data_IF_244906269606
#
_entry.id   IF_244906269606
#
_cell.length_a   1.000
_cell.length_b   1.000
_cell.length_c   1.000
_cell.angle_alpha   90.00
_cell.angle_beta   90.00
_cell.angle_gamma   90.00
#
_symmetry.space_group_name_H-M   'P 1'
#
loop_
_entity.id
_entity.type
_entity.pdbx_description
1 polymer ?
#
# COMPACT_ATOMS: atom_id res chain seq x y z
N UNK A 1 -5.14 87.26 22.95
CA UNK A 1 -5.63 88.22 21.37
C UNK A 1 -7.06 87.74 20.87
N UNK A 2 -7.72 87.84 22.05
CA UNK A 2 -9.13 87.84 21.81
C UNK A 2 -10.48 88.67 22.17
N UNK A 3 -9.99 89.97 22.33
CA UNK A 3 -10.65 90.87 23.44
C UNK A 3 -11.94 91.59 22.84
N UNK A 4 -11.49 91.63 21.06
CA UNK A 4 -12.66 92.36 20.22
C UNK A 4 -13.81 91.14 19.41
N UNK A 5 -13.96 89.92 19.34
CA UNK A 5 -14.00 89.33 18.67
C UNK A 5 -15.91 89.10 18.85
N UNK A 6 -17.00 89.58 18.26
CA UNK A 6 -18.34 89.11 18.34
C UNK A 6 -18.66 87.97 18.96
N UNK A 7 -19.73 87.76 20.01
CA UNK A 7 -19.97 86.48 20.69
C UNK A 7 -20.43 85.01 19.35
N UNK A 8 -20.78 86.02 18.18
CA UNK A 8 -21.35 85.05 16.83
C UNK A 8 -19.97 84.63 16.51
N UNK A 9 -18.86 85.06 16.18
CA UNK A 9 -17.32 84.82 15.96
C UNK A 9 -16.94 83.74 16.08
N UNK A 10 -16.97 83.93 17.88
CA UNK A 10 -16.56 82.89 18.73
C UNK A 10 -16.71 81.57 18.85
N UNK A 11 -18.00 81.66 18.22
CA UNK A 11 -19.14 80.46 18.11
C UNK A 11 -18.86 79.82 17.34
N UNK A 12 -18.51 80.17 15.84
CA UNK A 12 -18.03 80.06 14.46
C UNK A 12 -16.86 79.61 14.67
N UNK A 13 -15.98 79.87 14.87
CA UNK A 13 -14.99 79.07 15.12
C UNK A 13 -14.71 77.66 15.76
N UNK A 14 -15.30 77.93 16.72
CA UNK A 14 -15.43 76.62 17.39
C UNK A 14 -15.94 75.54 16.94
N UNK A 15 -17.10 75.66 16.78
CA UNK A 15 -18.01 74.94 15.99
C UNK A 15 -17.09 74.28 14.12
N UNK A 16 -16.41 75.12 13.61
CA UNK A 16 -15.39 74.93 12.40
C UNK A 16 -14.42 74.18 12.72
N UNK A 17 -13.71 74.15 14.15
CA UNK A 17 -12.47 73.22 15.04
C UNK A 17 -13.28 72.17 15.30
N UNK A 18 -14.32 72.12 15.74
CA UNK A 18 -14.79 70.62 15.89
C UNK A 18 -15.13 70.04 14.78
N UNK A 19 -15.89 70.39 13.43
CA UNK A 19 -16.10 70.32 12.13
C UNK A 19 -14.91 69.68 11.83
N UNK A 20 -14.07 69.94 11.53
CA UNK A 20 -12.67 70.32 10.87
C UNK A 20 -12.24 68.36 11.42
N UNK A 21 -12.60 68.88 13.15
CA UNK A 21 -11.69 67.44 13.55
C UNK A 21 -12.53 66.29 13.18
N UNK A 22 -13.67 66.59 13.21
CA UNK A 22 -14.62 65.50 12.73
C UNK A 22 -14.32 65.10 11.49
N UNK A 23 -14.28 65.64 10.92
CA UNK A 23 -13.64 65.49 9.08
C UNK A 23 -12.11 64.72 9.13
N UNK A 24 -11.22 64.77 9.74
CA UNK A 24 -10.49 64.46 10.09
C UNK A 24 -10.18 63.00 10.51
N UNK A 25 -10.98 62.60 11.44
CA UNK A 25 -11.14 61.22 12.04
C UNK A 25 -12.11 60.52 10.83
N UNK A 26 -12.98 61.05 10.31
CA UNK A 26 -13.84 60.44 9.44
C UNK A 26 -13.03 60.19 8.41
N UNK A 27 -12.39 60.98 7.57
CA UNK A 27 -11.11 60.47 6.88
C UNK A 27 -9.98 59.53 7.33
N UNK A 28 -9.73 59.65 8.47
CA UNK A 28 -8.91 58.27 8.91
C UNK A 28 -9.31 57.11 9.43
N UNK A 29 -10.24 57.23 9.44
CA UNK A 29 -11.32 55.89 9.74
C UNK A 29 -11.79 55.31 8.40
N UNK A 30 -11.94 56.07 7.05
CA UNK A 30 -12.26 55.43 5.88
C UNK A 30 -10.91 54.62 5.50
N UNK A 31 -9.95 55.31 5.61
CA UNK A 31 -8.52 55.28 4.99
C UNK A 31 -7.90 53.97 5.51
N UNK A 32 -8.29 54.15 7.14
CA UNK A 32 -7.78 53.20 7.93
C UNK A 32 -8.45 51.71 7.70
N UNK A 33 -10.06 52.24 7.61
CA UNK A 33 -10.70 50.46 7.14
C UNK A 33 -10.23 49.79 5.76
N UNK A 34 -9.78 50.50 5.25
CA UNK A 34 -9.36 50.30 3.37
C UNK A 34 -7.87 49.48 3.47
N UNK A 35 -6.96 49.58 4.67
CA UNK A 35 -6.29 48.48 4.83
C UNK A 35 -6.78 47.66 5.91
N UNK A 36 -7.88 47.29 6.99
CA UNK A 36 -8.09 46.38 7.60
C UNK A 36 -9.02 45.05 6.53
N UNK A 37 -9.56 45.82 6.08
CA UNK A 37 -10.33 45.01 4.50
C UNK A 37 -9.23 44.26 3.59
N UNK A 38 -7.96 45.13 3.11
CA UNK A 38 -6.94 44.43 2.42
C UNK A 38 -6.39 43.01 3.07
N UNK A 39 -6.09 43.09 4.15
CA UNK A 39 -5.60 42.19 5.34
C UNK A 39 -6.65 40.88 5.75
N UNK A 40 -7.99 41.36 5.92
CA UNK A 40 -9.14 40.62 5.98
C UNK A 40 -9.28 39.81 4.68
N UNK A 41 -8.78 40.38 3.35
CA UNK A 41 -8.90 39.47 2.50
C UNK A 41 -7.91 38.36 2.20
N UNK A 42 -6.83 38.62 2.35
CA UNK A 42 -5.65 37.73 2.30
C UNK A 42 -5.64 36.72 3.51
N UNK A 43 -6.34 36.77 4.51
CA UNK A 43 -6.39 35.79 5.56
C UNK A 43 -7.83 35.01 4.76
N UNK A 44 -8.54 35.31 4.55
CA UNK A 44 -9.67 34.76 3.81
C UNK A 44 -9.24 33.81 2.60
N UNK A 45 -8.48 34.29 1.30
CA UNK A 45 -7.88 33.76 0.68
C UNK A 45 -7.17 32.19 1.24
N UNK A 46 -6.04 32.81 2.09
CA UNK A 46 -5.00 31.86 2.68
C UNK A 46 -6.05 30.80 3.36
N UNK A 47 -7.02 30.93 3.60
CA UNK A 47 -7.88 29.96 4.55
C UNK A 47 -8.59 29.18 3.27
N UNK A 48 -9.40 29.83 1.70
CA UNK A 48 -9.24 29.11 1.42
C UNK A 48 -8.69 27.74 -0.08
N UNK A 49 -7.52 28.66 0.08
CA UNK A 49 -6.30 27.81 -0.59
C UNK A 49 -5.81 26.90 0.61
N UNK A 50 -6.21 26.85 1.78
CA UNK A 50 -5.74 26.08 2.47
C UNK A 50 -6.91 24.46 2.55
N UNK A 51 -8.39 25.50 2.44
CA UNK A 51 -8.98 24.22 2.86
C UNK A 51 -9.18 23.44 1.16
N UNK A 52 -8.54 24.23 0.28
CA UNK A 52 -8.57 23.41 -1.24
C UNK A 52 -7.01 22.18 -1.29
N UNK A 53 -6.25 22.83 -0.87
CA UNK A 53 -4.95 21.98 -0.35
C UNK A 53 -5.59 20.67 0.54
N UNK A 54 -6.33 21.13 1.60
CA UNK A 54 -6.76 19.72 2.78
C UNK A 54 -7.87 18.67 1.69
N UNK A 55 -8.70 19.09 0.93
CA UNK A 55 -8.84 18.37 0.02
C UNK A 55 -8.57 17.57 -1.13
N UNK A 56 -8.06 18.50 -1.47
CA UNK A 56 -6.67 17.33 -2.29
C UNK A 56 -5.96 16.51 -1.85
N UNK A 57 -5.63 16.55 -0.58
CA UNK A 57 -4.78 15.70 0.44
C UNK A 57 -5.88 14.03 0.60
N UNK A 58 -6.76 15.03 1.27
CA UNK A 58 -8.03 13.22 1.18
C UNK A 58 -8.84 13.11 0.04
N UNK A 59 -8.69 13.23 -0.79
CA UNK A 59 -8.94 12.87 -2.71
C UNK A 59 -8.10 11.46 -2.54
N UNK A 60 -6.58 12.00 -2.21
CA UNK A 60 -5.06 11.41 -2.62
C UNK A 60 -5.29 10.20 -1.25
N UNK A 61 -5.76 10.24 -0.31
CA UNK A 61 -6.09 9.98 0.78
C UNK A 61 -7.42 8.65 0.74
N UNK A 62 -8.47 8.63 0.29
CA UNK A 62 -9.13 7.79 -0.38
C UNK A 62 -8.78 6.64 -1.43
N UNK A 63 -7.70 7.14 -2.45
CA UNK A 63 -6.82 6.81 -3.69
C UNK A 63 -6.06 6.07 -3.63
N UNK A 64 -5.23 6.48 -2.45
CA UNK A 64 -3.55 5.19 -1.54
C UNK A 64 -4.75 4.16 -1.38
N UNK A 65 -6.05 4.22 -0.61
CA UNK A 65 -6.76 3.19 0.30
C UNK A 65 -7.17 2.16 -1.38
N UNK A 66 -7.38 2.73 -2.30
CA UNK A 66 -7.81 1.66 -3.32
C UNK A 66 -6.75 1.04 -4.04
N UNK A 67 -5.78 1.72 -4.21
CA UNK A 67 -4.07 1.00 -4.37
C UNK A 67 -3.66 0.32 -3.56
N UNK A 68 -4.25 0.44 -2.31
CA UNK A 68 -3.77 -0.58 -1.40
C UNK A 68 -4.46 -1.57 -0.88
N UNK A 69 -5.78 -1.31 -1.41
CA UNK A 69 -6.78 -3.12 -1.29
C UNK A 69 -6.53 -4.02 -2.24
N UNK A 70 -5.77 -3.11 -3.68
CA UNK A 70 -5.37 -4.38 -4.86
C UNK A 70 -3.92 -5.31 -4.36
N UNK A 71 -3.50 -5.01 -3.29
CA UNK A 71 -2.23 -5.63 -2.75
C UNK A 71 -2.81 -6.41 -1.47
N UNK A 72 -3.99 -5.97 -0.72
CA UNK A 72 -4.33 -6.82 0.75
C UNK A 72 -5.97 -7.27 0.62
N UNK A 73 -6.76 -6.81 -0.05
CA UNK A 73 -7.84 -7.35 -0.24
C UNK A 73 -7.80 -9.13 -1.77
N UNK A 74 -7.56 -9.94 -0.98
CA UNK A 74 -7.96 -11.33 -2.10
C UNK A 74 -9.15 -10.74 -3.20
N UNK A 75 -9.95 -10.45 -2.72
CA UNK A 75 -11.37 -10.31 -4.03
C UNK A 75 -10.80 -9.31 -4.76
N UNK A 76 -10.05 -8.34 -4.50
CA UNK A 76 -9.56 -7.28 -5.92
C UNK A 76 -8.14 -7.60 -6.58
N UNK A 77 -8.67 -7.79 -8.35
CA UNK A 77 -8.11 -8.80 -8.82
C UNK A 77 -7.37 -7.05 -9.85
N UNK A 78 -7.80 -5.78 -9.81
CA UNK A 78 -7.33 -4.69 -11.08
C UNK A 78 -7.78 -3.67 -9.92
N UNK A 79 -6.33 -2.44 -10.54
CA UNK A 79 -6.86 -1.05 -9.98
C UNK A 79 -7.14 -0.28 -11.09
N UNK A 80 -8.42 0.07 -10.35
CA UNK A 80 -9.69 1.01 -11.37
C UNK A 80 -9.26 2.61 -10.51
N UNK A 81 -8.19 3.05 -10.40
CA UNK A 81 -8.25 4.63 -9.99
C UNK A 81 -7.28 5.41 -11.20
N UNK A 82 -7.52 7.08 -11.17
CA UNK A 82 -6.76 7.33 -11.95
C UNK A 82 -4.94 7.44 -12.10
N UNK A 83 -4.45 7.47 -12.93
CA UNK A 83 -3.04 7.09 -12.80
C UNK A 83 -2.15 8.75 -13.72
N UNK A 84 -2.89 8.73 -14.69
CA UNK A 84 -2.26 10.16 -14.93
C UNK A 84 -2.07 11.43 -13.86
N UNK A 85 -0.83 11.61 -12.97
CA UNK A 85 -1.05 13.18 -12.70
C UNK A 85 -1.87 14.08 -12.67
N UNK A 86 -2.07 14.30 -14.31
CA UNK A 86 -2.56 15.55 -14.79
C UNK A 86 -3.96 15.80 -14.30
N UNK A 87 -4.64 14.71 -14.82
CA UNK A 87 -5.91 14.15 -14.75
C UNK A 87 -6.84 14.34 -13.01
N UNK A 88 -6.16 14.03 -12.26
CA UNK A 88 -6.18 14.43 -10.44
C UNK A 88 -6.85 15.72 -10.41
N UNK A 89 -7.55 15.99 -9.52
CA UNK A 89 -8.60 17.09 -9.10
C UNK A 89 -7.31 18.38 -8.85
N UNK A 90 -5.73 17.26 -7.81
CA UNK A 90 -5.00 18.19 -7.50
C UNK A 90 -3.74 18.66 -8.71
N UNK A 91 -3.77 17.41 -9.75
CA UNK A 91 -2.84 17.88 -11.23
C UNK A 91 -3.49 18.81 -11.81
N UNK A 92 -5.10 18.99 -12.04
CA UNK A 92 -5.66 19.80 -12.66
C UNK A 92 -5.89 21.24 -12.05
N UNK A 93 -5.52 21.61 -10.89
CA UNK A 93 -5.48 22.65 -9.61
C UNK A 93 -3.86 23.05 -10.08
N UNK A 94 -2.86 22.25 -10.09
CA UNK A 94 -1.52 22.40 -10.16
C UNK A 94 -1.54 22.99 -11.77
N UNK A 95 -2.07 22.46 -12.45
CA UNK A 95 -1.74 23.30 -13.90
C UNK A 95 -2.65 24.47 -13.85
N UNK A 96 -3.67 24.96 -13.44
CA UNK A 96 -4.78 25.58 -13.27
C UNK A 96 -4.07 27.13 -12.99
N UNK A 97 -4.83 28.01 -13.23
CA UNK A 97 -5.12 30.10 -12.80
C UNK A 97 -4.18 29.89 -11.07
N UNK A 98 -4.90 29.07 -10.37
CA UNK A 98 -4.91 29.38 -8.81
C UNK A 98 -3.61 28.96 -8.98
N UNK A 99 -2.94 28.18 -9.01
CA UNK A 99 -1.46 28.03 -8.82
C UNK A 99 -0.69 29.28 -8.25
N UNK A 100 -0.66 29.72 -9.86
CA UNK A 100 -0.17 31.49 -10.37
C UNK A 100 -0.38 32.42 -9.30
N UNK A 101 -2.05 32.12 -8.69
CA UNK A 101 -2.11 33.50 -7.82
C UNK A 101 -2.13 32.97 -6.78
N UNK A 102 -1.73 31.84 -6.25
CA UNK A 102 -1.21 31.20 -5.33
C UNK A 102 0.70 31.86 -5.29
N UNK A 103 1.37 31.57 -6.21
CA UNK A 103 3.01 31.71 -6.25
C UNK A 103 3.32 33.43 -6.06
N UNK A 104 2.32 34.22 -6.72
CA UNK A 104 2.07 35.61 -6.89
C UNK A 104 2.03 36.41 -5.19
N UNK A 105 1.12 35.87 -4.52
CA UNK A 105 0.35 35.70 -3.43
C UNK A 105 1.74 35.35 -2.47
N UNK A 106 2.26 34.23 -2.29
CA UNK A 106 3.23 33.84 -1.38
C UNK A 106 3.94 33.51 -2.18
N UNK A 107 5.27 34.42 -2.48
CA UNK A 107 6.49 33.63 -3.56
C UNK A 107 7.23 32.35 -2.93
N UNK A 108 7.30 32.52 -1.45
CA UNK A 108 7.78 31.15 -0.45
C UNK A 108 7.02 29.46 -1.39
N UNK A 109 5.77 30.13 -1.15
CA UNK A 109 5.17 28.84 -2.02
C UNK A 109 6.58 27.91 -2.82
N UNK A 110 6.16 28.96 -4.10
CA UNK A 110 6.81 28.33 -5.24
C UNK A 110 7.86 27.31 -5.47
N UNK A 111 9.10 26.94 -4.66
CA UNK A 111 9.89 25.52 -4.27
C UNK A 111 8.77 24.69 -3.52
N UNK A 112 7.88 25.04 -2.67
CA UNK A 112 7.56 23.95 -1.99
C UNK A 112 6.05 23.68 -3.00
N UNK A 113 5.52 24.10 -4.13
CA UNK A 113 4.74 23.71 -4.78
C UNK A 113 5.28 22.98 -5.61
N UNK A 114 6.22 23.18 -6.43
CA UNK A 114 7.31 22.61 -7.36
C UNK A 114 7.83 21.22 -6.72
N UNK A 115 8.13 21.46 -5.46
CA UNK A 115 8.79 20.07 -4.90
C UNK A 115 7.24 18.77 -4.73
N UNK A 116 6.26 19.19 -4.74
CA UNK A 116 4.38 18.88 -4.25
C UNK A 116 4.55 18.20 -5.90
N UNK A 117 4.67 18.89 -7.01
CA UNK A 117 4.40 18.26 -8.12
C UNK A 117 5.19 17.54 -8.65
N UNK A 118 6.66 17.39 -8.31
CA UNK A 118 7.37 16.40 -8.61
C UNK A 118 7.24 15.02 -7.49
N UNK A 119 7.05 14.88 -6.37
CA UNK A 119 6.22 13.96 -5.34
C UNK A 119 5.14 13.45 -6.24
N UNK A 120 4.19 14.04 -6.58
CA UNK A 120 3.04 13.92 -6.86
C UNK A 120 3.29 13.09 -8.32
N UNK A 121 3.59 13.50 -9.10
CA UNK A 121 3.87 12.61 -10.40
C UNK A 121 4.95 11.42 -9.74
N UNK A 122 5.36 11.17 -8.92
CA UNK A 122 6.31 9.50 -8.84
C UNK A 122 5.12 8.80 -7.95
N UNK A 123 4.04 9.39 -6.82
CA UNK A 123 3.17 9.00 -6.87
C UNK A 123 2.63 7.92 -7.77
N UNK A 124 1.75 8.60 -8.76
CA UNK A 124 1.23 8.26 -9.92
C UNK A 124 1.55 7.19 -10.30
N UNK A 125 3.45 7.45 -10.43
CA UNK A 125 4.33 6.68 -11.28
C UNK A 125 4.66 5.02 -10.40
N UNK A 126 4.37 4.91 -9.11
CA UNK A 126 4.37 4.08 -8.44
C UNK A 126 3.27 3.24 -8.49
N UNK A 127 2.06 4.05 -8.87
CA UNK A 127 0.64 2.94 -9.07
C UNK A 127 0.68 2.36 -10.24
N UNK A 128 1.24 2.92 -11.02
CA UNK A 128 1.36 2.50 -12.83
C UNK A 128 2.32 1.20 -12.29
N UNK A 129 3.58 1.28 -11.43
CA UNK A 129 4.51 -0.04 -11.35
C UNK A 129 3.76 -1.31 -10.85
N UNK A 130 3.21 -0.39 -9.67
CA UNK A 130 2.18 -1.39 -8.72
C UNK A 130 1.48 -2.20 -9.79
N UNK A 131 0.24 -1.65 -10.69
CA UNK A 131 -0.56 -2.01 -11.84
C UNK A 131 0.11 -2.99 -12.31
N UNK A 132 1.32 -2.93 -13.28
CA UNK A 132 2.45 -3.22 -14.05
C UNK A 132 2.67 -5.29 -13.40
N UNK A 133 3.23 -4.81 -11.98
CA UNK A 133 3.76 -5.85 -11.02
C UNK A 133 3.17 -6.72 -10.63
N UNK A 134 1.75 -6.22 -10.25
CA UNK A 134 0.56 -7.16 -9.79
C UNK A 134 0.48 -8.53 -10.19
N UNK A 135 0.52 -9.45 -9.56
CA UNK A 135 0.21 -10.63 -10.20
C UNK A 135 -1.08 -11.87 -9.24
N UNK A 136 -2.25 -11.55 -9.57
CA UNK A 136 -3.13 -12.44 -8.54
C UNK A 136 -2.31 -13.55 -8.00
N UNK A 137 -2.17 -13.21 -6.79
CA UNK A 137 -2.15 -14.95 -6.08
C UNK A 137 -3.36 -15.50 -5.41
N UNK A 138 -2.84 -16.95 -6.17
CA UNK A 138 -3.96 -17.58 -5.89
C UNK A 138 -4.20 -18.20 -4.35
N UNK A 139 -4.86 -18.11 -3.61
CA UNK A 139 -4.79 -18.35 -2.10
C UNK A 139 -4.92 -19.72 -2.03
N UNK A 140 -5.22 -20.49 -2.88
CA UNK A 140 -5.43 -22.03 -2.64
C UNK A 140 -4.25 -22.41 -2.69
N UNK A 141 -3.60 -21.84 -3.43
CA UNK A 141 -1.68 -22.25 -3.47
C UNK A 141 -1.28 -22.36 -2.34
N UNK A 142 -1.10 -21.06 -1.37
CA UNK A 142 -0.67 -21.21 -0.33
C UNK A 142 -1.47 -22.16 1.14
N UNK A 143 -2.58 -22.56 0.89
CA UNK A 143 -2.96 -23.72 1.59
C UNK A 143 -2.99 -24.83 1.26
N UNK A 144 -2.72 -25.39 -0.48
CA UNK A 144 -2.18 -26.45 -0.20
C UNK A 144 -0.42 -26.96 0.01
N UNK A 145 0.21 -26.18 -0.34
CA UNK A 145 1.49 -25.89 0.27
C UNK A 145 2.00 -26.39 1.55
N UNK A 146 1.00 -25.36 2.58
CA UNK A 146 0.82 -25.65 3.78
C UNK A 146 0.46 -26.84 4.40
N UNK A 147 -0.53 -28.02 3.88
CA UNK A 147 -1.69 -28.67 3.66
C UNK A 147 -0.23 -29.65 3.64
N UNK A 148 0.57 -29.79 2.43
CA UNK A 148 1.63 -30.90 2.20
C UNK A 148 2.82 -30.47 3.09
N UNK A 149 2.97 -29.62 3.57
CA UNK A 149 4.45 -29.92 4.53
C UNK A 149 3.72 -30.14 6.17
N UNK A 150 2.67 -30.03 6.10
CA UNK A 150 2.21 -30.78 7.57
C UNK A 150 1.78 -31.92 7.28
N UNK A 151 1.39 -32.62 6.27
CA UNK A 151 0.91 -33.67 5.91
C UNK A 151 2.52 -34.46 6.08
N UNK A 152 3.37 -34.08 5.61
CA UNK A 152 4.82 -34.96 5.20
C UNK A 152 5.29 -34.62 6.12
N UNK A 153 5.52 -33.95 7.50
CA UNK A 153 5.84 -33.90 8.86
C UNK A 153 5.27 -34.67 9.66
N UNK A 154 4.08 -34.98 9.46
CA UNK A 154 3.26 -35.73 10.36
C UNK A 154 3.87 -37.48 9.84
N UNK A 155 3.95 -37.55 8.38
CA UNK A 155 4.16 -38.68 7.59
C UNK A 155 6.47 -39.05 8.05
N UNK A 156 6.55 -38.72 8.25
CA UNK A 156 8.22 -38.73 8.71
C UNK A 156 8.27 -38.58 10.18
N UNK A 157 7.17 -38.14 11.20
CA UNK A 157 7.20 -38.96 12.24
C UNK A 157 6.63 -40.38 11.99
N UNK A 158 5.48 -40.22 11.69
CA UNK A 158 5.16 -41.89 11.79
C UNK A 158 6.46 -42.53 11.32
N UNK A 159 7.15 -42.63 10.27
CA UNK A 159 8.22 -43.65 9.53
C UNK A 159 9.33 -43.74 10.65
N UNK A 160 9.64 -42.51 11.27
CA UNK A 160 10.41 -42.53 12.49
C UNK A 160 9.93 -43.51 13.75
N UNK A 161 8.57 -43.07 14.21
CA UNK A 161 8.43 -43.86 15.51
C UNK A 161 8.51 -45.47 14.85
N UNK A 162 7.28 -45.36 13.66
CA UNK A 162 7.86 -47.10 13.25
C UNK A 162 9.07 -47.73 13.19
N UNK A 163 10.02 -47.09 13.19
CA UNK A 163 11.40 -47.63 12.79
C UNK A 163 12.57 -47.54 14.54
N UNK A 164 11.48 -46.91 15.38
CA UNK A 164 12.33 -46.81 16.64
C UNK A 164 11.32 -48.08 17.66
N UNK A 165 10.37 -48.19 17.62
CA UNK A 165 9.44 -49.33 17.91
C UNK A 165 9.84 -50.60 17.12
N UNK A 166 10.51 -50.32 15.91
CA UNK A 166 10.60 -51.72 15.13
C UNK A 166 9.05 -52.39 14.66
N UNK A 167 7.86 -51.32 14.67
CA UNK A 167 6.85 -52.29 14.18
C UNK A 167 6.61 -52.29 12.92
N UNK A 168 6.56 -53.41 12.28
CA UNK A 168 6.32 -53.97 10.80
C UNK A 168 4.89 -53.15 10.77
N UNK A 169 3.35 -53.19 11.13
CA UNK A 169 2.44 -53.18 10.90
C UNK A 169 2.25 -51.56 10.19
N UNK A 170 2.89 -50.62 11.32
CA UNK A 170 2.83 -49.56 11.36
C UNK A 170 4.04 -49.20 10.32
N UNK A 171 5.04 -49.87 10.11
CA UNK A 171 5.80 -49.56 8.84
C UNK A 171 5.68 -49.71 7.63
N UNK A 172 4.83 -50.95 7.99
CA UNK A 172 3.91 -50.87 6.09
C UNK A 172 2.82 -50.26 6.16
N UNK A 173 1.93 -49.48 6.84
CA UNK A 173 1.23 -48.93 6.49
C UNK A 173 1.06 -47.24 6.20
N UNK A 174 2.49 -47.05 6.07
CA UNK A 174 2.96 -45.88 5.65
C UNK A 174 2.76 -45.78 4.06
N UNK A 175 2.70 -44.86 3.53
CA UNK A 175 2.41 -44.57 1.94
C UNK A 175 4.03 -44.21 1.16
N UNK A 176 4.22 -44.80 0.37
CA UNK A 176 5.70 -44.45 -0.22
C UNK A 176 5.66 -44.21 -1.45
N UNK A 177 4.46 -44.33 -2.04
CA UNK A 177 4.22 -44.09 -3.47
C UNK A 177 3.95 -42.36 -3.43
N UNK A 178 4.73 -41.71 -4.22
CA UNK A 178 4.81 -40.43 -3.99
C UNK A 178 3.73 -39.70 -4.76
N UNK A 179 2.87 -40.51 -5.95
CA UNK A 179 1.48 -40.11 -6.48
C UNK A 179 0.64 -40.55 -5.63
N UNK A 180 0.72 -41.37 -4.68
CA UNK A 180 -0.81 -41.36 -4.19
C UNK A 180 -0.66 -40.83 -2.82
N UNK A 181 -0.06 -39.91 -2.19
CA UNK A 181 0.08 -38.76 -1.51
C UNK A 181 -1.01 -37.78 -1.63
N UNK A 182 -1.58 -36.92 -1.12
CA UNK A 182 -2.31 -35.79 -1.22
C UNK A 182 -2.24 -34.71 -2.16
N UNK A 183 -0.74 -34.19 -1.55
CA UNK A 183 0.25 -33.43 -2.38
C UNK A 183 0.42 -34.18 -3.95
N UNK A 184 1.25 -35.46 -3.93
CA UNK A 184 1.21 -35.98 -5.44
C UNK A 184 -0.31 -35.98 -6.05
N UNK A 185 -1.16 -36.34 -5.78
CA UNK A 185 -2.88 -36.47 -6.89
C UNK A 185 -3.18 -34.97 -6.80
N UNK A 186 -2.68 -33.85 -5.90
CA UNK A 186 -3.05 -32.45 -6.22
C UNK A 186 -1.98 -32.26 -7.35
N UNK A 187 -0.60 -32.50 -7.57
CA UNK A 187 0.91 -32.01 -8.54
C UNK A 187 0.44 -32.79 -9.72
N UNK A 188 -0.20 -33.68 -9.87
CA UNK A 188 -0.82 -34.59 -11.43
C UNK A 188 -1.96 -34.19 -11.73
N UNK A 189 -3.05 -33.76 -10.59
CA UNK A 189 -4.05 -33.47 -10.89
C UNK A 189 -4.40 -32.43 -12.25
N UNK A 190 -5.18 -32.02 -12.94
CA UNK A 190 -5.44 -31.14 -13.88
C UNK A 190 -6.02 -30.00 -13.47
N UNK A 191 -6.51 -30.07 -12.69
CA UNK A 191 -7.05 -28.44 -11.66
C UNK A 191 -5.79 -28.47 -11.00
N UNK A 192 -5.07 -28.96 -10.62
CA UNK A 192 -3.98 -28.68 -9.19
C UNK A 192 -2.45 -28.38 -10.33
N UNK A 193 -1.63 -29.01 -9.91
CA UNK A 193 -0.67 -29.14 -10.84
C UNK A 193 0.21 -28.87 -11.62
N UNK A 194 -0.82 -29.61 -12.74
CA UNK A 194 -0.86 -29.56 -14.19
C UNK A 194 -1.31 -28.13 -14.93
N UNK A 195 -2.26 -27.32 -13.99
CA UNK A 195 -2.77 -26.44 -14.84
C UNK A 195 -1.97 -25.24 -14.00
N UNK A 196 -0.90 -25.41 -12.83
CA UNK A 196 -0.18 -24.62 -12.85
C UNK A 196 1.15 -24.47 -13.57
N UNK A 197 1.63 -25.84 -14.12
CA UNK A 197 2.71 -25.88 -14.95
C UNK A 197 2.51 -25.33 -16.03
N UNK A 198 0.98 -25.24 -16.32
CA UNK A 198 0.66 -24.34 -17.90
C UNK A 198 0.72 -22.78 -17.65
N UNK A 199 0.70 -22.47 -16.44
CA UNK A 199 0.90 -20.79 -16.42
C UNK A 199 2.30 -20.30 -17.13
N UNK A 200 3.00 -20.23 -16.73
CA UNK A 200 4.41 -19.84 -17.22
C UNK A 200 5.70 -20.97 -17.41
N UNK A 201 6.39 -20.82 -17.94
CA UNK A 201 7.37 -21.67 -18.14
C UNK A 201 7.92 -21.34 -17.00
N UNK A 202 8.26 -20.58 -15.69
CA UNK A 202 9.11 -20.43 -14.78
C UNK A 202 8.32 -21.33 -13.27
N UNK A 203 7.00 -21.06 -13.56
CA UNK A 203 5.82 -22.63 -12.88
C UNK A 203 6.60 -23.66 -12.96
N UNK A 204 6.16 -23.92 -14.37
CA UNK A 204 6.52 -25.31 -14.95
C UNK A 204 8.26 -25.81 -14.32
N UNK A 205 9.06 -25.02 -14.60
CA UNK A 205 10.34 -25.47 -13.63
C UNK A 205 10.56 -25.72 -12.19
N UNK A 206 9.58 -25.17 -11.41
CA UNK A 206 9.51 -25.11 -10.15
C UNK A 206 9.12 -26.18 -9.93
N UNK A 207 7.59 -26.85 -10.38
CA UNK A 207 7.11 -27.96 -9.84
C UNK A 207 7.97 -28.77 -10.37
N UNK A 208 8.47 -29.02 -11.37
CA UNK A 208 9.37 -30.17 -11.77
C UNK A 208 10.19 -30.11 -10.69
N UNK A 209 10.70 -29.01 -10.33
CA UNK A 209 12.09 -29.37 -9.05
C UNK A 209 11.63 -30.41 -8.23
N UNK A 210 10.11 -29.67 -7.97
CA UNK A 210 9.79 -29.94 -6.49
C UNK A 210 9.09 -31.51 -6.71
N UNK A 211 8.78 -31.96 -7.99
CA UNK A 211 8.40 -32.95 -8.25
C UNK A 211 9.39 -34.33 -7.98
N UNK A 212 10.37 -33.96 -8.39
CA UNK A 212 12.04 -34.92 -8.68
C UNK A 212 12.67 -34.75 -7.03
N UNK A 213 12.33 -34.25 -6.34
CA UNK A 213 13.02 -33.94 -5.26
C UNK A 213 11.90 -34.80 -4.15
N UNK A 214 10.33 -34.86 -4.55
CA UNK A 214 9.28 -35.44 -3.58
C UNK A 214 9.15 -36.53 -4.06
N UNK A 215 9.69 -36.99 -5.63
CA UNK A 215 9.77 -38.46 -5.97
C UNK A 215 10.78 -39.06 -5.21
N UNK A 216 12.16 -38.83 -4.77
CA UNK A 216 13.62 -39.07 -3.97
C UNK A 216 13.07 -39.45 -2.83
N UNK A 217 12.17 -38.67 -2.19
CA UNK A 217 11.73 -38.59 -0.48
C UNK A 217 11.14 -39.73 -0.20
N UNK A 218 9.98 -39.47 -1.54
CA UNK A 218 9.49 -41.07 -1.28
C UNK A 218 10.03 -42.54 -1.57
N UNK A 219 10.79 -42.45 -2.55
CA UNK A 219 11.96 -43.80 -3.04
C UNK A 219 12.80 -43.91 -2.17
N UNK A 220 13.34 -42.57 -1.22
CA UNK A 220 13.86 -43.09 0.19
C UNK A 220 13.26 -44.03 1.07
N UNK A 221 12.17 -43.53 1.29
CA UNK A 221 11.29 -44.27 2.24
C UNK A 221 11.27 -45.48 1.90
N UNK A 222 10.63 -45.79 0.76
CA UNK A 222 10.11 -47.00 0.10
C UNK A 222 11.82 -48.25 0.43
N UNK A 223 12.96 -47.66 0.58
CA UNK A 223 14.43 -48.24 0.69
C UNK A 223 14.38 -48.23 2.29
N UNK A 224 14.65 -47.44 3.12
CA UNK A 224 14.13 -47.40 4.37
C UNK A 224 13.06 -49.28 4.92
N UNK A 225 12.34 -48.94 4.52
CA UNK A 225 10.96 -49.46 4.38
C UNK A 225 11.57 -51.17 4.43
N UNK A 226 12.18 -51.08 2.73
CA UNK A 226 13.02 -52.62 2.51
C UNK A 226 13.64 -53.09 3.38
N UNK A 227 15.02 -52.02 3.50
CA UNK A 227 15.81 -52.51 4.69
C UNK A 227 15.59 -53.14 5.99
N UNK A 228 14.93 -52.64 6.47
CA UNK A 228 13.56 -53.25 7.88
C UNK A 228 12.82 -54.14 7.66
N UNK A 229 12.63 -54.43 6.17
CA UNK A 229 11.45 -55.72 5.84
C UNK A 229 12.32 -56.88 6.16
N UNK A 230 13.61 -56.68 5.34
CA UNK A 230 14.85 -57.86 5.51
C UNK A 230 15.56 -57.91 6.59
N UNK A 231 14.72 -57.59 8.02
CA UNK A 231 15.49 -58.00 9.30
C UNK A 231 16.34 -57.16 9.77
N UNK A 232 16.63 -56.02 8.97
CA UNK A 232 17.98 -55.14 9.46
C UNK A 232 17.08 -53.71 9.53
N UNK A 233 16.92 -53.93 10.93
CA UNK A 233 16.26 -52.28 11.59
C UNK A 233 16.69 -51.17 11.79
N UNK A 234 18.38 -51.45 12.27
CA UNK A 234 19.73 -51.06 12.78
C UNK A 234 19.73 -50.10 11.58
N UNK A 235 20.40 -50.89 10.33
CA UNK A 235 20.50 -49.95 8.73
C UNK A 235 19.01 -49.22 8.68
N UNK A 236 17.80 -49.47 8.52
CA UNK A 236 16.88 -49.10 7.70
C UNK A 236 16.94 -47.31 8.97
N UNK A 237 16.71 -47.84 10.19
CA UNK A 237 17.06 -46.50 11.16
C UNK A 237 18.04 -45.44 11.01
N UNK A 238 19.35 -45.90 10.40
CA UNK A 238 20.54 -45.24 10.46
C UNK A 238 20.34 -44.86 8.84
N UNK A 239 19.85 -45.00 7.81
CA UNK A 239 19.32 -44.63 6.62
C UNK A 239 18.24 -43.45 6.78
N UNK A 240 17.10 -43.62 7.22
CA UNK A 240 15.74 -42.69 7.90
C UNK A 240 16.47 -41.27 8.53
N UNK A 241 17.85 -41.19 8.89
CA UNK A 241 18.80 -40.21 9.77
C UNK A 241 19.84 -39.58 9.05
N UNK A 242 20.40 -40.49 7.42
CA UNK A 242 21.30 -40.26 7.45
C UNK A 242 21.31 -38.95 6.37
N UNK A 243 20.21 -38.37 5.93
CA UNK A 243 19.70 -37.24 4.99
C UNK A 243 19.88 -35.77 5.84
N UNK A 244 19.85 -35.96 6.86
CA UNK A 244 19.71 -34.85 7.62
C UNK A 244 21.24 -34.01 7.76
N UNK A 245 22.38 -34.20 7.35
CA UNK A 245 23.46 -33.64 6.96
C UNK A 245 23.76 -32.99 5.76
#
# INVERSE_FOLDING_TARGET
MFGSLGITRKLMLAFSLVLVLLVAVALRSILGVGSIVTEAKHVSWGAELRSELVARELDHVGWAVQVSSLVTDSNVHSLDVELDPSACAFGRWLAGPVRREAERSMPDLIPLLAKMEADHRRLHDSAKHIQHAYVAVDPSLGRVIEEALVAHLEWNHHLIEALEFRDPQELNGIQDDHLRCDFGRWLHSQDGGQRLRGRSAEHGRILQTIEVDHQAMHQHAREVKQQAAAGDWDAATAMAFHEIN
#
